data_IF_449285516068
#
_entry.id   IF_449285516068
#
_cell.length_a   1.000
_cell.length_b   1.000
_cell.length_c   1.000
_cell.angle_alpha   90.00
_cell.angle_beta   90.00
_cell.angle_gamma   90.00
#
_symmetry.space_group_name_H-M   'P 1'
#
loop_
_entity.id
_entity.type
_entity.pdbx_description
1 polymer ?
#
# COMPACT_ATOMS: atom_id res chain seq x y z
N UNK A 1 0.12 -15.30 10.15
CA UNK A 1 0.33 -14.91 11.93
C UNK A 1 -0.92 -13.89 11.99
N UNK A 2 -0.89 -12.49 11.47
CA UNK A 2 -1.62 -11.72 11.82
C UNK A 2 -3.14 -12.25 11.87
N UNK A 3 -3.53 -12.69 10.59
CA UNK A 3 -4.86 -13.32 10.22
C UNK A 3 -5.26 -13.98 11.79
N UNK A 4 -4.33 -14.98 11.91
CA UNK A 4 -4.56 -16.02 13.24
C UNK A 4 -5.18 -15.14 14.66
N UNK A 5 -4.25 -13.65 14.59
CA UNK A 5 -4.69 -12.85 15.81
C UNK A 5 -5.75 -12.01 15.76
N UNK A 6 -6.05 -11.67 14.49
CA UNK A 6 -7.07 -10.16 14.33
C UNK A 6 -8.06 -11.35 13.39
N UNK A 7 -8.42 -12.27 13.28
CA UNK A 7 -9.57 -13.40 12.88
C UNK A 7 -9.67 -14.43 13.84
N UNK A 8 -10.94 -14.78 14.31
CA UNK A 8 -11.64 -16.01 15.19
C UNK A 8 -11.66 -17.27 14.34
N UNK A 9 -10.75 -18.09 14.57
CA UNK A 9 -10.55 -19.17 13.73
C UNK A 9 -10.70 -20.34 14.72
N UNK A 10 -11.61 -21.32 15.24
CA UNK A 10 -12.31 -22.28 15.86
C UNK A 10 -11.05 -23.57 16.61
N UNK A 11 -10.16 -23.21 15.61
CA UNK A 11 -8.62 -24.03 15.92
C UNK A 11 -7.43 -23.63 16.30
N UNK A 12 -7.45 -21.95 16.64
CA UNK A 12 -6.93 -20.97 16.89
C UNK A 12 -6.60 -20.40 18.53
N UNK A 13 -6.00 -20.40 19.33
CA UNK A 13 -6.18 -19.67 20.36
C UNK A 13 -4.67 -18.64 20.28
N UNK A 14 -5.49 -17.28 20.24
CA UNK A 14 -4.17 -16.15 20.23
C UNK A 14 -4.10 -15.88 21.63
N UNK A 15 -2.96 -15.97 21.75
CA UNK A 15 -2.97 -14.99 23.81
C UNK A 15 -1.36 -13.83 23.20
N UNK A 16 -1.93 -12.64 23.57
CA UNK A 16 -0.90 -11.52 23.61
C UNK A 16 -0.77 -11.44 25.00
N UNK A 17 0.97 -11.43 24.92
CA UNK A 17 1.53 -11.23 26.55
C UNK A 17 2.86 -10.02 26.21
N UNK A 18 2.70 -9.13 27.16
CA UNK A 18 3.69 -7.63 27.05
C UNK A 18 4.67 -7.90 28.13
N UNK A 19 5.44 -7.21 28.25
CA UNK A 19 6.52 -6.76 29.30
C UNK A 19 5.81 -7.24 30.18
N UNK A 20 4.57 -6.58 30.77
CA UNK A 20 3.75 -6.76 32.02
C UNK A 20 3.34 -7.68 32.63
N UNK A 21 3.17 -8.49 31.86
CA UNK A 21 3.41 -10.25 31.65
C UNK A 21 4.13 -10.87 32.51
N UNK A 22 5.17 -10.48 32.12
CA UNK A 22 6.64 -11.09 32.69
C UNK A 22 6.89 -10.92 34.05
N UNK A 23 7.08 -11.12 34.79
CA UNK A 23 7.18 -11.20 36.67
C UNK A 23 9.06 -10.81 36.57
N UNK A 24 9.14 -11.00 35.86
CA UNK A 24 11.13 -11.13 35.96
C UNK A 24 11.51 -10.03 35.19
N UNK A 25 10.88 -9.15 34.91
CA UNK A 25 11.48 -7.89 33.84
C UNK A 25 11.08 -7.08 35.30
N UNK A 26 12.18 -6.10 35.26
CA UNK A 26 12.59 -5.18 36.36
C UNK A 26 12.13 -3.52 35.68
N UNK A 27 11.84 -2.60 36.18
CA UNK A 27 11.11 -1.41 35.82
C UNK A 27 13.16 -0.50 35.28
N UNK A 28 13.53 -0.84 35.46
CA UNK A 28 15.59 -0.98 35.33
C UNK A 28 15.73 -1.48 33.73
N UNK A 29 14.83 -2.67 33.65
CA UNK A 29 15.76 -3.70 32.56
C UNK A 29 14.67 -2.87 31.07
N UNK A 30 13.27 -1.98 31.79
CA UNK A 30 12.19 -1.57 30.67
C UNK A 30 13.20 -0.55 30.68
N UNK A 31 13.65 0.24 31.80
CA UNK A 31 14.07 2.17 30.86
C UNK A 31 15.35 1.91 30.57
N UNK A 32 16.19 0.70 30.40
CA UNK A 32 17.14 0.51 29.52
C UNK A 32 16.82 0.23 28.08
N UNK A 33 15.95 -0.86 28.12
CA UNK A 33 15.57 -1.22 26.80
C UNK A 33 14.95 0.30 25.86
N UNK A 34 14.26 0.69 26.57
CA UNK A 34 13.44 1.83 25.92
C UNK A 34 14.48 2.90 25.51
N UNK A 35 15.86 2.94 26.04
CA UNK A 35 17.25 3.51 25.40
C UNK A 35 17.51 3.49 24.59
N UNK A 36 17.68 1.44 24.21
CA UNK A 36 18.49 1.35 23.70
C UNK A 36 18.09 1.14 21.84
N UNK A 37 16.63 1.19 21.77
CA UNK A 37 15.82 1.22 20.36
C UNK A 37 14.76 1.95 20.22
N UNK A 38 14.50 1.99 19.60
CA UNK A 38 13.36 2.96 18.95
C UNK A 38 12.12 2.65 19.36
N UNK A 39 10.98 3.75 19.95
CA UNK A 39 9.62 3.52 20.39
C UNK A 39 8.52 2.28 19.57
N UNK A 40 8.94 2.29 18.03
CA UNK A 40 8.49 1.16 17.27
C UNK A 40 9.02 -0.17 17.70
N UNK A 41 10.27 -0.47 17.86
CA UNK A 41 11.20 -1.76 18.29
C UNK A 41 10.27 -1.70 19.80
N UNK A 42 10.75 -1.22 20.67
CA UNK A 42 9.84 -1.10 21.57
C UNK A 42 8.52 -1.63 21.83
N UNK A 43 7.61 -0.91 20.84
CA UNK A 43 6.08 -1.43 20.83
C UNK A 43 6.27 -2.94 20.42
N UNK A 44 6.88 -3.52 19.44
CA UNK A 44 6.82 -4.38 18.80
C UNK A 44 7.21 -5.59 20.06
N UNK A 45 8.35 -5.23 20.72
CA UNK A 45 9.22 -6.31 21.37
C UNK A 45 8.81 -6.88 22.72
N UNK A 46 7.90 -5.62 23.07
CA UNK A 46 7.77 -5.42 24.48
C UNK A 46 6.20 -5.40 24.85
N UNK A 47 5.73 -5.10 23.72
CA UNK A 47 4.07 -4.60 24.19
C UNK A 47 3.46 -5.69 22.96
N UNK A 48 4.26 -6.55 22.22
CA UNK A 48 3.10 -7.28 21.73
C UNK A 48 2.58 -6.62 20.51
N UNK A 49 3.15 -5.51 20.04
CA UNK A 49 1.94 -4.42 18.84
C UNK A 49 2.67 -4.97 17.52
N UNK A 50 1.89 -5.73 16.78
CA UNK A 50 2.21 -5.55 15.37
C UNK A 50 1.69 -4.90 13.92
N UNK A 51 0.92 -3.57 14.88
CA UNK A 51 1.46 -3.20 14.17
C UNK A 51 2.37 -1.62 13.49
N UNK A 52 3.10 -2.13 14.36
CA UNK A 52 4.77 -1.63 13.85
C UNK A 52 5.97 -2.17 13.01
N UNK A 53 5.68 -1.85 11.62
CA UNK A 53 6.90 -2.60 10.82
C UNK A 53 8.04 -2.14 10.91
N UNK A 54 9.04 -2.57 11.59
CA UNK A 54 10.26 -1.71 11.12
C UNK A 54 10.89 -1.78 9.38
N UNK A 55 10.83 -0.86 9.48
CA UNK A 55 11.37 0.20 7.93
C UNK A 55 10.03 0.51 7.10
N UNK A 56 9.30 0.23 7.89
CA UNK A 56 7.90 1.29 7.09
C UNK A 56 8.34 2.80 7.02
N UNK A 57 8.29 3.10 5.68
CA UNK A 57 8.34 3.94 5.60
C UNK A 57 7.10 5.41 5.23
N UNK A 58 6.62 5.17 5.32
CA UNK A 58 5.14 5.69 5.26
C UNK A 58 4.20 5.19 6.70
N UNK A 59 4.16 6.30 7.72
CA UNK A 59 3.05 6.07 8.41
C UNK A 59 1.81 6.89 8.25
N UNK A 60 0.56 5.88 8.25
CA UNK A 60 -0.69 6.54 8.55
C UNK A 60 -1.39 6.40 9.21
N UNK A 61 -1.86 7.18 9.76
CA UNK A 61 -3.16 7.05 10.68
C UNK A 61 -4.56 6.49 10.00
N UNK A 62 -5.19 5.50 10.40
CA UNK A 62 -6.26 4.69 9.79
C UNK A 62 -7.72 5.94 10.03
N UNK A 63 -7.80 6.39 11.28
CA UNK A 63 -8.89 6.83 11.71
C UNK A 63 -9.06 8.47 10.84
N UNK A 64 -7.94 8.82 10.68
CA UNK A 64 -7.66 10.28 10.12
C UNK A 64 -7.56 10.41 9.04
N UNK A 65 -6.68 9.50 8.14
CA UNK A 65 -6.45 9.64 6.97
C UNK A 65 -7.12 8.34 5.57
N UNK A 66 -7.97 7.55 6.29
CA UNK A 66 -8.58 6.97 5.28
C UNK A 66 -10.33 7.62 5.77
N UNK A 67 -10.69 7.98 4.06
CA UNK A 67 -12.26 8.17 3.83
C UNK A 67 -13.37 6.82 3.12
N UNK A 68 -14.57 7.49 3.03
CA UNK A 68 -15.62 7.14 2.38
C UNK A 68 -15.41 7.82 0.98
N UNK A 69 -15.02 6.59 0.05
CA UNK A 69 -15.57 7.93 -0.83
C UNK A 69 -16.54 7.38 -1.85
N UNK A 70 -17.40 7.01 -1.39
CA UNK A 70 -18.96 7.37 -2.25
C UNK A 70 -19.34 8.25 -2.39
N UNK A 71 -18.34 9.55 -2.07
CA UNK A 71 -19.39 10.53 -2.92
C UNK A 71 -17.82 11.43 -3.16
N UNK A 72 -17.00 10.91 -3.53
CA UNK A 72 -15.62 11.45 -3.49
C UNK A 72 -15.86 11.97 -4.76
N UNK A 73 -15.80 13.28 -5.30
CA UNK A 73 -15.75 13.98 -6.66
C UNK A 73 -14.40 14.26 -7.09
N UNK A 74 -13.83 14.06 -8.05
CA UNK A 74 -12.78 13.94 -8.81
C UNK A 74 -12.90 14.92 -9.91
N UNK A 75 -13.80 15.35 -10.45
CA UNK A 75 -13.80 16.28 -11.73
C UNK A 75 -12.94 17.73 -11.51
N UNK A 76 -12.57 17.95 -10.42
CA UNK A 76 -11.46 19.08 -10.28
C UNK A 76 -10.10 18.77 -10.04
N UNK A 77 -9.92 17.74 -9.91
CA UNK A 77 -8.84 17.14 -9.77
C UNK A 77 -8.05 16.60 -10.61
N UNK A 78 -6.57 16.38 -10.66
CA UNK A 78 -5.76 15.65 -11.73
C UNK A 78 -5.61 14.03 -11.17
N UNK A 79 -6.15 13.15 -12.09
CA UNK A 79 -6.45 11.67 -12.22
C UNK A 79 -5.33 11.10 -12.75
N UNK A 80 -4.89 10.12 -11.91
CA UNK A 80 -3.25 9.46 -12.43
C UNK A 80 -2.79 8.16 -12.36
N UNK A 81 -2.54 7.14 -13.16
CA UNK A 81 -2.00 5.96 -12.03
C UNK A 81 -0.39 5.56 -11.95
N UNK A 82 -0.13 4.75 -11.30
CA UNK A 82 0.79 4.05 -11.05
C UNK A 82 1.16 2.90 -11.42
N UNK A 83 1.49 2.07 -12.35
CA UNK A 83 1.36 0.63 -12.23
C UNK A 83 3.02 -0.43 -12.10
N UNK A 84 2.59 -1.38 -11.45
CA UNK A 84 4.04 -2.16 -10.97
C UNK A 84 3.64 -3.43 -11.86
N UNK A 85 4.37 -4.23 -12.61
CA UNK A 85 4.11 -5.06 -13.35
C UNK A 85 4.76 -6.21 -12.97
N UNK A 86 4.21 -7.40 -12.69
CA UNK A 86 4.68 -9.12 -11.99
C UNK A 86 3.97 -9.46 -13.02
N UNK A 87 4.42 -10.95 -12.57
CA UNK A 87 3.09 -12.10 -12.72
C UNK A 87 3.37 -13.06 -11.77
N UNK A 88 4.62 -13.60 -10.93
CA UNK A 88 4.20 -14.50 -9.88
C UNK A 88 4.06 -13.55 -8.35
N UNK A 89 4.62 -12.47 -8.52
CA UNK A 89 4.48 -11.37 -7.87
C UNK A 89 3.23 -10.63 -8.32
N UNK A 90 2.06 -9.83 -8.09
CA UNK A 90 1.09 -9.13 -8.30
C UNK A 90 1.28 -8.04 -9.08
N UNK A 91 1.26 -7.75 -10.02
CA UNK A 91 0.53 -6.94 -11.07
C UNK A 91 -0.17 -5.54 -10.24
N UNK A 92 0.26 -4.55 -9.83
CA UNK A 92 -0.16 -3.67 -9.14
C UNK A 92 -0.64 -2.80 -9.70
N UNK A 93 -1.74 -1.80 -9.60
CA UNK A 93 -1.98 -0.59 -10.36
C UNK A 93 -3.26 0.11 -9.26
N UNK A 94 -2.35 1.46 -8.86
CA UNK A 94 -2.85 2.64 -7.76
C UNK A 94 -3.42 3.82 -8.39
N UNK A 95 -4.94 3.98 -8.61
CA UNK A 95 -5.23 5.44 -8.85
C UNK A 95 -5.00 6.36 -7.72
N UNK A 96 -4.62 7.27 -8.35
CA UNK A 96 -4.57 8.71 -7.41
C UNK A 96 -5.09 10.33 -7.88
N UNK A 97 -5.76 10.23 -6.98
CA UNK A 97 -6.49 12.05 -7.85
C UNK A 97 -5.23 13.21 -6.43
N UNK A 98 -5.39 14.05 -7.26
CA UNK A 98 -4.46 15.51 -6.65
C UNK A 98 -5.11 16.44 -6.53
N UNK A 99 -6.37 16.79 -5.71
CA UNK A 99 -6.43 18.46 -5.78
C UNK A 99 -5.65 19.61 -5.30
N UNK A 100 -5.51 20.43 -5.87
CA UNK A 100 -4.69 21.45 -6.35
C UNK A 100 -4.86 22.53 -5.27
N UNK A 101 -6.09 22.34 -4.55
CA UNK A 101 -6.65 23.52 -3.83
C UNK A 101 -6.38 23.43 -2.19
N UNK A 102 -6.33 21.69 -2.43
CA UNK A 102 -5.36 21.26 -0.51
C UNK A 102 -4.60 20.72 -0.78
N UNK A 103 -3.87 20.95 -1.64
CA UNK A 103 -1.92 20.27 -2.09
C UNK A 103 -2.61 18.65 -1.61
N UNK A 104 -3.46 17.86 -1.92
CA UNK A 104 -3.49 16.64 -0.97
C UNK A 104 -3.64 15.31 -2.20
N UNK A 105 -2.93 14.24 -1.96
CA UNK A 105 -2.96 13.17 -2.78
C UNK A 105 -4.12 12.46 -2.04
N UNK A 106 -4.94 11.98 -2.66
CA UNK A 106 -6.19 10.87 -2.31
C UNK A 106 -5.23 8.97 -3.23
N UNK A 107 -5.57 8.10 -2.64
CA UNK A 107 -5.58 7.18 -3.48
C UNK A 107 -7.05 6.78 -3.38
N UNK A 108 -7.55 6.38 -4.52
CA UNK A 108 -9.07 6.64 -5.05
C UNK A 108 -9.52 5.18 -4.92
N UNK A 109 -8.68 4.47 -5.81
CA UNK A 109 -8.61 3.39 -6.32
C UNK A 109 -7.83 1.77 -6.23
N UNK A 110 -7.41 0.54 -6.03
CA UNK A 110 -6.75 -0.09 -6.39
C UNK A 110 -6.75 -1.25 -7.24
N UNK A 111 -5.87 -1.83 -7.89
CA UNK A 111 -5.79 -3.17 -8.22
C UNK A 111 -4.66 -4.14 -8.00
N UNK A 112 -4.93 -5.47 -7.77
CA UNK A 112 -3.80 -6.37 -6.84
C UNK A 112 -3.85 -7.47 -7.26
N UNK A 113 -3.39 -8.16 -8.35
CA UNK A 113 -3.20 -9.25 -8.94
C UNK A 113 -2.69 -10.51 -9.67
N UNK A 114 -2.12 -11.09 -8.99
CA UNK A 114 -0.78 -12.41 -9.44
C UNK A 114 -1.60 -13.21 -10.76
N UNK A 115 -0.28 -13.76 -11.78
CA UNK A 115 -0.79 -14.50 -12.21
C UNK A 115 -2.02 -15.00 -13.22
N UNK A 116 -2.00 -13.23 -13.74
CA UNK A 116 -3.17 -13.37 -14.86
C UNK A 116 -2.24 -12.97 -16.51
N UNK A 117 -3.14 -12.79 -17.12
CA UNK A 117 -2.35 -12.69 -18.80
C UNK A 117 -2.61 -11.31 -19.29
N UNK A 118 -2.00 -10.32 -19.49
CA UNK A 118 -1.94 -9.01 -19.93
C UNK A 118 -3.47 -8.45 -20.49
N UNK A 119 -4.07 -9.40 -21.33
CA UNK A 119 -5.31 -9.53 -21.65
C UNK A 119 -6.36 -9.55 -20.72
N UNK A 120 -6.19 -9.95 -19.31
CA UNK A 120 -7.30 -10.02 -18.23
C UNK A 120 -6.94 -8.83 -17.38
N UNK A 121 -5.60 -8.67 -17.48
CA UNK A 121 -4.95 -7.09 -16.75
C UNK A 121 -5.13 -5.92 -17.49
N UNK A 122 -5.24 -5.94 -18.32
CA UNK A 122 -5.88 -4.75 -19.43
C UNK A 122 -6.98 -4.83 -18.68
N UNK A 123 -8.14 -5.61 -19.21
CA UNK A 123 -10.01 -5.83 -19.36
C UNK A 123 -9.97 -5.11 -17.65
N UNK A 124 -9.41 -5.58 -16.35
CA UNK A 124 -9.40 -4.55 -15.06
C UNK A 124 -9.45 -3.49 -15.40
N UNK A 125 -8.19 -2.46 -15.47
CA UNK A 125 -7.19 -1.30 -16.08
C UNK A 125 -8.00 -0.89 -16.60
N UNK A 126 -8.87 -1.13 -17.13
CA UNK A 126 -9.89 -0.45 -18.52
C UNK A 126 -10.94 -0.12 -17.76
N UNK A 127 -11.32 -1.01 -16.87
CA UNK A 127 -12.55 -0.55 -16.16
C UNK A 127 -12.33 0.66 -14.72
N UNK A 128 -11.24 0.64 -14.84
CA UNK A 128 -10.65 1.41 -13.61
C UNK A 128 -10.53 3.08 -14.28
N UNK A 129 -9.50 2.72 -15.50
CA UNK A 129 -9.45 4.16 -16.12
C UNK A 129 -11.16 4.44 -16.90
N UNK A 130 -12.38 3.70 -17.43
CA UNK A 130 -13.21 4.58 -17.44
C UNK A 130 -13.63 4.78 -16.20
N UNK A 131 -13.97 4.39 -14.65
CA UNK A 131 -14.52 5.28 -13.91
C UNK A 131 -13.41 6.04 -12.91
N UNK A 132 -12.59 6.38 -13.20
CA UNK A 132 -11.81 7.50 -12.90
C UNK A 132 -11.60 8.53 -13.60
N UNK A 133 -11.65 8.46 -15.01
CA UNK A 133 -11.45 9.52 -16.07
C UNK A 133 -9.43 9.40 -15.97
N UNK A 134 -8.95 8.31 -16.12
CA UNK A 134 -7.48 8.62 -15.67
C UNK A 134 -6.58 9.44 -16.74
N UNK A 135 -5.49 10.32 -16.57
CA UNK A 135 -5.25 11.01 -17.00
C UNK A 135 -4.13 10.57 -17.65
N UNK A 136 -3.12 10.07 -16.79
CA UNK A 136 -1.68 9.44 -16.93
C UNK A 136 -1.51 8.34 -16.15
N UNK A 137 -0.88 7.23 -17.09
CA UNK A 137 -0.38 5.68 -16.73
C UNK A 137 1.14 5.98 -16.61
N UNK A 138 1.61 5.89 -15.48
CA UNK A 138 3.08 5.99 -15.23
C UNK A 138 3.19 4.35 -14.63
N UNK A 139 4.32 3.63 -15.28
CA UNK A 139 4.50 2.47 -15.46
C UNK A 139 6.19 2.43 -15.30
N UNK A 140 6.73 1.30 -14.83
CA UNK A 140 8.94 1.16 -15.20
C UNK A 140 8.50 0.51 -16.37
N UNK A 141 9.83 1.36 -16.46
CA UNK A 141 10.28 1.60 -17.57
C UNK A 141 10.92 0.23 -17.90
N UNK A 142 11.24 -0.77 -17.42
CA UNK A 142 11.49 -2.02 -17.63
C UNK A 142 10.78 -3.02 -18.44
N UNK A 143 9.59 -2.93 -17.89
CA UNK A 143 8.10 -2.93 -18.92
C UNK A 143 8.01 -2.80 -19.91
N UNK A 144 9.33 -2.63 -20.85
CA UNK A 144 8.94 -2.43 -22.40
C UNK A 144 7.53 -3.28 -22.92
N UNK A 145 7.74 -4.88 -23.27
CA UNK A 145 7.03 -5.55 -23.81
C UNK A 145 5.39 -5.05 -23.54
N UNK A 146 4.96 -5.29 -21.84
CA UNK A 146 4.01 -4.68 -21.45
C UNK A 146 3.52 -3.80 -21.88
N UNK A 147 4.00 -2.91 -21.90
CA UNK A 147 3.82 -0.95 -22.32
C UNK A 147 3.14 -1.08 -23.88
N UNK A 148 4.31 -1.71 -24.73
CA UNK A 148 4.00 -2.20 -25.89
C UNK A 148 2.59 -2.98 -26.12
N UNK A 149 2.33 -3.85 -25.65
CA UNK A 149 1.27 -4.90 -25.72
C UNK A 149 -0.19 -3.81 -25.44
N UNK A 150 -0.40 -3.11 -24.14
CA UNK A 150 -1.04 -2.19 -23.43
C UNK A 150 -1.51 -1.45 -24.92
N UNK A 151 -0.76 -0.54 -25.20
CA UNK A 151 -0.55 0.51 -26.48
C UNK A 151 -1.36 -0.58 -27.78
N UNK A 152 -0.99 -1.13 -28.15
CA UNK A 152 -1.36 -2.04 -29.52
C UNK A 152 -2.47 -2.96 -29.45
N UNK A 153 -2.61 -3.56 -28.51
CA UNK A 153 -3.55 -4.53 -28.15
C UNK A 153 -5.42 -3.41 -27.70
N UNK A 154 -4.94 -2.52 -26.64
CA UNK A 154 -5.84 -2.83 -25.82
C UNK A 154 -6.02 -0.92 -25.88
N UNK A 155 -5.40 -0.13 -26.40
CA UNK A 155 -5.41 1.25 -26.45
C UNK A 155 -5.17 2.29 -25.44
N UNK A 156 -4.15 1.18 -24.04
CA UNK A 156 -4.06 1.58 -22.97
C UNK A 156 -2.52 2.38 -22.94
N UNK A 157 -3.04 3.39 -23.18
CA UNK A 157 -1.65 4.31 -23.07
C UNK A 157 -0.68 4.40 -21.97
N UNK A 158 0.56 4.09 -21.47
CA UNK A 158 1.46 4.68 -20.28
C UNK A 158 2.59 5.45 -20.55
N UNK A 159 3.14 5.65 -19.56
CA UNK A 159 4.30 7.09 -19.14
C UNK A 159 6.01 6.29 -18.93
N UNK A 160 7.00 6.33 -19.23
CA UNK A 160 7.72 5.93 -18.04
C UNK A 160 7.79 6.66 -16.83
N UNK A 161 8.11 6.18 -16.04
CA UNK A 161 7.90 6.53 -14.50
C UNK A 161 9.59 6.73 -14.43
N UNK A 162 9.77 7.71 -14.16
CA UNK A 162 11.07 8.26 -13.51
C UNK A 162 11.94 7.44 -12.46
N UNK A 163 12.83 6.47 -12.64
CA UNK A 163 13.36 5.95 -11.85
C UNK A 163 14.71 6.88 -10.81
N UNK A 164 14.40 8.30 -10.42
CA UNK A 164 15.62 8.25 -9.61
C UNK A 164 15.14 7.66 -7.79
N UNK A 165 16.33 6.97 -7.68
CA UNK A 165 15.93 6.69 -5.78
C UNK A 165 16.58 7.29 -5.22
N UNK A 166 17.45 8.54 -5.01
CA UNK A 166 17.48 10.18 -4.56
C UNK A 166 16.23 10.91 -4.71
N UNK A 167 15.30 11.03 -5.30
CA UNK A 167 13.85 11.65 -5.66
C UNK A 167 13.09 11.73 -5.40
N UNK A 168 12.91 10.59 -4.59
CA UNK A 168 11.77 9.95 -4.09
C UNK A 168 11.50 10.27 -2.49
#
# INVERSE_FOLDING_TARGET
FYRGFSEVFPEWCSIRATYRDNPRMSETDIAEARKSMSEAEFRQEYEADFNTYEGQIWKFNFETQVQDLSQFDTSKMDVFAGMDVGYKDPTAFCVIAYDWDTETFYLVDEYLNAERTTEQHAGEIQKLIDRWDIDYIYIDSAAQQTRFDFAQNYGISTINAKKSVLDG
#
